data_IF_133323437626
#
_entry.id   IF_133323437626
#
_cell.length_a   1.000
_cell.length_b   1.000
_cell.length_c   1.000
_cell.angle_alpha   90.00
_cell.angle_beta   90.00
_cell.angle_gamma   90.00
#
_symmetry.space_group_name_H-M   'P 1'
#
loop_
_entity.id
_entity.type
_entity.pdbx_description
1 polymer ?
#
# COMPACT_ATOMS: atom_id res chain seq x y z
N UNK A 1 -2.08 -9.43 -15.08
CA UNK A 1 -2.10 -7.77 -14.63
C UNK A 1 -0.71 -7.43 -15.45
N UNK A 2 -0.43 -6.25 -15.91
CA UNK A 2 0.85 -5.36 -16.37
C UNK A 2 1.09 -5.08 -15.60
N UNK A 3 3.08 -5.39 -15.37
CA UNK A 3 3.34 -4.81 -14.28
C UNK A 3 3.76 -3.03 -14.26
N UNK A 4 3.48 -2.43 -12.75
CA UNK A 4 3.99 -1.10 -12.96
C UNK A 4 5.41 -0.76 -12.30
N UNK A 5 5.48 0.23 -13.00
CA UNK A 5 6.71 0.98 -12.53
C UNK A 5 6.52 2.54 -11.78
N UNK A 6 6.80 2.98 -10.65
CA UNK A 6 6.72 3.57 -9.90
C UNK A 6 8.07 4.97 -9.82
N UNK A 7 7.63 6.60 -10.36
CA UNK A 7 8.99 7.49 -10.64
C UNK A 7 8.53 7.99 -9.44
N UNK A 8 9.61 8.78 -8.57
CA UNK A 8 9.26 10.32 -8.32
C UNK A 8 10.07 11.31 -8.88
N UNK A 9 9.59 12.20 -9.67
CA UNK A 9 10.20 13.33 -10.21
C UNK A 9 10.53 14.59 -9.05
N UNK A 10 11.70 14.78 -9.04
CA UNK A 10 12.81 16.05 -7.74
C UNK A 10 12.91 17.12 -8.84
N UNK A 11 13.07 18.40 -8.37
CA UNK A 11 13.51 19.35 -8.70
C UNK A 11 15.01 19.11 -9.38
N UNK A 12 16.02 17.81 -9.44
CA UNK A 12 17.33 17.56 -9.79
C UNK A 12 17.19 16.55 -10.71
N UNK A 13 16.33 15.55 -10.00
CA UNK A 13 16.36 13.94 -11.48
C UNK A 13 15.31 13.33 -11.43
N UNK A 14 15.11 12.16 -12.10
CA UNK A 14 13.34 11.46 -12.06
C UNK A 14 14.17 9.93 -10.94
N UNK A 15 13.76 9.51 -9.89
CA UNK A 15 13.89 8.43 -9.01
C UNK A 15 13.12 7.34 -9.07
N UNK A 16 13.51 6.31 -9.03
CA UNK A 16 12.62 5.06 -8.98
C UNK A 16 13.31 3.85 -7.96
N UNK A 17 12.37 3.12 -7.58
CA UNK A 17 13.03 2.23 -6.67
C UNK A 17 13.51 0.99 -7.40
N UNK A 18 14.16 0.75 -6.83
CA UNK A 18 15.16 -0.38 -6.89
C UNK A 18 14.92 -1.55 -5.90
N UNK A 19 14.86 -1.22 -4.83
CA UNK A 19 14.03 -2.54 -4.08
C UNK A 19 12.70 -1.85 -3.11
N UNK A 20 11.92 -2.46 -2.38
CA UNK A 20 10.80 -2.23 -1.42
C UNK A 20 11.36 -3.38 -0.47
N UNK A 21 12.18 -4.42 0.42
CA UNK A 21 11.81 -5.09 1.10
C UNK A 21 11.14 -5.02 2.92
N UNK A 22 10.39 -6.09 2.96
CA UNK A 22 10.14 -5.86 4.53
C UNK A 22 10.90 -6.24 5.08
N UNK A 23 11.02 -5.82 6.32
CA UNK A 23 12.10 -6.18 7.63
C UNK A 23 11.68 -6.67 8.44
N UNK A 24 12.15 -7.02 9.65
CA UNK A 24 11.85 -7.73 11.25
C UNK A 24 11.29 -6.29 11.62
N UNK A 25 9.57 -6.64 12.11
CA UNK A 25 9.30 -5.84 13.16
C UNK A 25 9.71 -5.02 13.99
N UNK A 26 10.49 -4.91 14.43
CA UNK A 26 11.63 -3.84 15.41
C UNK A 26 12.36 -3.14 15.15
N UNK A 27 12.52 -3.23 13.46
CA UNK A 27 13.68 -2.66 12.64
C UNK A 27 12.64 -1.36 11.94
N UNK A 28 13.42 -0.53 12.32
CA UNK A 28 12.55 0.96 11.49
C UNK A 28 12.48 1.34 10.55
N UNK A 29 11.69 1.56 9.27
CA UNK A 29 11.28 2.18 8.26
C UNK A 29 12.70 2.77 7.86
N UNK A 30 13.15 2.52 7.02
CA UNK A 30 14.38 3.29 6.35
C UNK A 30 14.77 3.57 4.35
N UNK A 31 15.02 4.30 4.04
CA UNK A 31 15.01 4.37 2.84
C UNK A 31 16.91 4.55 2.50
N UNK A 32 17.09 4.01 1.66
CA UNK A 32 18.54 3.77 0.93
C UNK A 32 18.86 3.98 -0.60
N UNK A 33 20.31 3.96 -1.49
CA UNK A 33 20.48 4.31 -2.19
C UNK A 33 21.37 3.69 -2.73
N UNK A 34 20.85 2.71 -3.89
CA UNK A 34 21.59 1.47 -4.31
C UNK A 34 22.19 0.25 -3.76
N UNK A 35 21.70 0.21 -2.83
CA UNK A 35 21.95 -0.73 -1.81
C UNK A 35 22.92 -0.46 -0.66
N UNK A 36 23.21 0.52 -0.75
CA UNK A 36 24.16 1.43 0.46
C UNK A 36 23.15 1.67 1.70
N UNK A 37 24.02 0.78 2.85
CA UNK A 37 23.75 0.58 4.26
C UNK A 37 23.42 2.65 5.04
N UNK A 38 23.43 3.24 4.29
CA UNK A 38 23.67 4.88 4.74
C UNK A 38 22.03 5.12 4.60
N UNK A 39 21.30 4.92 5.71
CA UNK A 39 19.81 6.30 5.50
C UNK A 39 19.92 7.39 4.58
N UNK A 40 19.34 7.74 3.87
CA UNK A 40 18.88 9.44 3.86
C UNK A 40 18.00 10.08 4.51
N UNK A 41 18.31 10.99 4.43
CA UNK A 41 17.94 12.38 5.73
C UNK A 41 16.46 12.43 5.68
N UNK A 42 15.45 12.18 4.51
CA UNK A 42 13.92 11.75 4.62
C UNK A 42 13.61 10.50 5.34
N UNK A 43 14.28 9.62 5.67
CA UNK A 43 14.21 8.15 6.22
C UNK A 43 13.31 8.65 7.75
N UNK A 44 12.98 9.94 8.71
CA UNK A 44 12.82 9.96 9.87
C UNK A 44 11.29 10.52 9.29
N UNK A 45 10.65 11.09 8.40
CA UNK A 45 9.87 11.54 7.56
C UNK A 45 8.87 10.46 7.04
N UNK A 46 10.04 9.86 6.21
CA UNK A 46 9.43 8.12 5.61
C UNK A 46 8.67 7.42 7.14
N UNK A 47 9.56 7.16 8.13
CA UNK A 47 9.36 6.33 9.02
C UNK A 47 7.75 6.82 9.93
N UNK A 48 7.26 7.90 10.08
CA UNK A 48 6.33 8.52 10.63
C UNK A 48 5.37 8.32 9.36
N UNK A 49 5.66 8.69 7.94
CA UNK A 49 4.75 7.98 6.64
C UNK A 49 4.11 7.04 6.86
N UNK A 50 5.08 5.59 7.16
CA UNK A 50 4.84 4.12 7.16
C UNK A 50 3.98 3.86 8.61
N UNK A 51 4.86 4.31 9.92
CA UNK A 51 4.43 3.76 10.70
C UNK A 51 2.92 4.57 11.70
N UNK A 52 2.55 3.65 12.38
CA UNK A 52 1.18 3.98 13.32
C UNK A 52 2.06 5.05 14.82
N UNK A 53 1.55 6.01 15.10
CA UNK A 53 0.00 6.17 15.30
C UNK A 53 -0.77 7.16 13.76
N UNK A 54 0.03 7.60 12.82
CA UNK A 54 -0.23 8.66 11.94
C UNK A 54 -0.08 7.62 10.82
N UNK A 55 1.19 7.00 10.66
CA UNK A 55 1.57 6.45 9.23
C UNK A 55 0.53 5.92 8.33
N UNK A 56 0.63 6.07 7.47
CA UNK A 56 -0.43 5.80 6.14
C UNK A 56 -0.37 4.69 5.75
N UNK A 57 0.64 3.81 5.70
CA UNK A 57 1.30 2.50 4.86
C UNK A 57 1.17 1.62 5.51
N UNK A 58 0.72 1.45 7.09
CA UNK A 58 0.67 0.65 8.07
C UNK A 58 -1.00 0.37 8.06
N UNK A 59 -1.38 1.69 7.81
CA UNK A 59 -3.17 1.65 7.97
C UNK A 59 -3.82 0.37 7.01
N UNK A 60 -2.96 0.47 5.17
CA UNK A 60 -3.33 -0.72 4.82
C UNK A 60 -3.13 -1.29 4.11
N UNK A 61 -1.34 -1.83 4.54
CA UNK A 61 -0.55 -2.72 4.25
C UNK A 61 -0.98 -3.88 5.16
N UNK A 62 -0.96 -3.20 6.52
CA UNK A 62 -0.89 -3.95 7.67
C UNK A 62 0.70 -4.58 8.21
N UNK A 63 1.75 -3.65 7.24
CA UNK A 63 2.96 -3.41 8.03
C UNK A 63 3.71 -2.78 7.92
N UNK A 64 4.67 -2.65 8.87
CA UNK A 64 4.65 -1.12 9.81
C UNK A 64 6.51 -0.97 9.48
N UNK A 65 7.34 -1.77 8.99
CA UNK A 65 8.85 -2.00 8.77
C UNK A 65 9.33 -2.76 7.29
N UNK A 66 9.85 -1.40 6.54
CA UNK A 66 10.57 -1.45 5.45
C UNK A 66 11.55 -0.59 5.13
N UNK A 67 12.36 -1.25 4.35
CA UNK A 67 13.39 -0.90 3.63
C UNK A 67 13.41 -0.52 2.17
N UNK A 68 13.34 0.64 1.78
CA UNK A 68 13.42 1.36 0.39
C UNK A 68 15.09 1.56 -0.45
N UNK A 69 15.19 0.88 -1.37
CA UNK A 69 16.41 1.00 -1.85
C UNK A 69 16.25 2.10 -3.14
N UNK A 70 16.45 3.04 -3.24
CA UNK A 70 16.03 4.50 -4.52
C UNK A 70 17.52 4.12 -5.64
N UNK A 71 17.27 4.52 -6.67
CA UNK A 71 18.27 4.18 -7.52
C UNK A 71 18.98 6.22 -7.80
N UNK A 72 18.34 6.62 -6.84
CA UNK A 72 19.30 8.18 -6.70
C UNK A 72 18.72 8.95 -5.19
N UNK A 73 19.46 9.60 -4.84
CA UNK A 73 18.72 10.39 -3.72
C UNK A 73 17.63 11.28 -3.66
N UNK A 74 16.67 11.76 -2.70
CA UNK A 74 15.72 12.33 -2.38
C UNK A 74 16.20 13.40 -1.44
N UNK A 75 16.53 14.79 -1.78
CA UNK A 75 17.52 15.85 -0.58
C UNK A 75 16.06 15.43 0.54
N UNK A 76 14.89 16.47 0.01
CA UNK A 76 14.43 17.36 0.69
C UNK A 76 13.23 17.16 0.33
N UNK A 77 12.14 18.09 0.92
CA UNK A 77 10.41 17.80 0.62
C UNK A 77 9.56 16.65 0.84
N UNK A 78 8.55 16.40 0.70
CA UNK A 78 7.07 15.92 1.00
C UNK A 78 6.77 15.21 -0.44
N UNK A 79 6.76 15.56 -1.52
CA UNK A 79 5.91 15.71 -2.91
C UNK A 79 6.47 14.00 -2.99
N UNK A 80 7.13 13.39 -2.51
CA UNK A 80 7.51 12.04 -2.64
C UNK A 80 6.33 10.68 -2.64
N UNK A 81 5.46 11.12 -1.42
CA UNK A 81 4.62 10.98 -0.51
C UNK A 81 3.66 10.30 -1.61
N UNK A 82 3.02 10.81 -2.46
CA UNK A 82 1.92 10.07 -3.19
C UNK A 82 2.62 8.81 -3.81
N UNK A 83 4.11 8.82 -4.79
CA UNK A 83 4.43 7.93 -5.24
C UNK A 83 5.15 7.08 -4.55
N UNK A 84 5.03 7.14 -2.90
CA UNK A 84 6.08 6.05 -2.16
C UNK A 84 4.88 5.23 -1.95
N UNK A 85 3.39 6.47 -1.58
CA UNK A 85 2.05 5.26 -0.94
C UNK A 85 1.61 4.15 -2.21
N UNK A 86 1.70 4.82 -3.98
CA UNK A 86 1.14 4.07 -4.81
C UNK A 86 2.05 2.44 -5.02
N UNK A 87 3.46 3.06 -4.52
CA UNK A 87 4.47 1.90 -4.71
C UNK A 87 4.19 1.01 -3.74
N UNK A 88 4.39 1.43 -2.51
CA UNK A 88 4.14 0.16 -1.75
C UNK A 88 2.61 -1.18 -1.60
N UNK A 89 1.41 0.39 -2.70
CA UNK A 89 0.32 -0.33 -2.51
C UNK A 89 0.29 -1.34 -3.81
N UNK A 90 1.19 -1.28 -4.78
CA UNK A 90 2.00 -2.01 -6.17
C UNK A 90 2.47 -3.12 -5.89
N UNK A 91 3.25 -2.87 -4.76
CA UNK A 91 4.20 -3.91 -4.22
C UNK A 91 3.52 -4.92 -3.20
N UNK A 92 2.45 -4.56 -2.39
CA UNK A 92 1.70 -5.13 -1.58
C UNK A 92 1.40 -6.34 -2.61
N UNK A 93 0.58 -6.12 -3.29
CA UNK A 93 0.22 -7.00 -4.74
C UNK A 93 1.09 -7.84 -5.63
N UNK A 94 2.71 -7.52 -5.20
CA UNK A 94 3.34 -8.05 -6.31
C UNK A 94 3.46 -7.77 -7.83
N UNK A 95 3.21 -6.63 -8.22
CA UNK A 95 2.70 -5.82 -9.36
C UNK A 95 3.75 -4.88 -9.68
N UNK A 96 4.74 -4.20 -8.52
CA UNK A 96 5.54 -3.33 -8.82
C UNK A 96 6.67 -4.01 -9.51
N UNK A 97 7.52 -3.61 -10.31
CA UNK A 97 9.07 -3.91 -11.64
C UNK A 97 10.13 -2.84 -11.16
N UNK A 98 10.73 -2.86 -10.15
CA UNK A 98 11.83 -1.97 -9.88
C UNK A 98 13.19 -1.68 -11.27
N UNK A 99 13.24 -0.60 -10.90
CA UNK A 99 14.62 -0.16 -11.20
C UNK A 99 15.82 -0.51 -11.12
N UNK A 100 16.69 -0.60 -12.71
CA UNK A 100 17.70 -1.42 -11.77
C UNK A 100 18.96 -0.13 -11.22
N UNK A 101 19.95 -0.46 -10.78
CA UNK A 101 20.77 0.48 -10.14
C UNK A 101 21.51 1.29 -11.56
N UNK A 102 21.47 2.34 -10.63
CA UNK A 102 21.98 3.55 -11.85
C UNK A 102 20.79 3.60 -13.36
N UNK A 103 19.95 2.85 -13.80
CA UNK A 103 19.30 2.60 -14.80
C UNK A 103 17.83 2.74 -14.49
N UNK A 104 16.86 3.62 -15.36
CA UNK A 104 15.41 3.49 -15.18
C UNK A 104 15.64 2.67 -16.41
N UNK A 105 15.66 1.49 -16.17
CA UNK A 105 15.29 0.17 -16.79
C UNK A 105 13.66 0.05 -17.34
N UNK A 106 13.19 0.68 -18.49
CA UNK A 106 11.43 0.44 -18.95
C UNK A 106 11.38 -0.51 -20.00
N UNK A 107 12.44 -1.93 -20.14
CA UNK A 107 12.38 -2.84 -21.02
C UNK A 107 11.12 -3.75 -20.16
N UNK A 108 11.24 -4.15 -19.07
CA UNK A 108 10.26 -5.34 -18.87
C UNK A 108 8.48 -4.40 -18.33
N UNK A 109 8.26 -3.32 -18.50
CA UNK A 109 7.03 -2.48 -18.13
C UNK A 109 5.87 -2.38 -18.87
N UNK A 110 4.65 -2.20 -18.79
CA UNK A 110 3.72 -1.98 -19.54
C UNK A 110 3.30 -0.15 -19.02
N UNK A 111 3.60 -0.21 -17.91
CA UNK A 111 3.18 1.04 -17.42
C UNK A 111 3.79 2.06 -16.98
N UNK A 112 4.06 3.26 -16.51
CA UNK A 112 4.93 4.25 -15.95
C UNK A 112 4.02 5.16 -15.13
N UNK A 113 4.09 4.99 -14.03
CA UNK A 113 3.59 6.03 -12.78
C UNK A 113 4.40 6.91 -12.54
N UNK A 114 4.41 8.47 -12.93
CA UNK A 114 4.95 9.46 -12.53
C UNK A 114 4.59 10.12 -11.82
N UNK A 115 4.93 10.27 -10.51
CA UNK A 115 3.86 10.73 -9.18
C UNK A 115 4.60 11.71 -8.12
N UNK A 116 3.58 12.68 -8.21
CA UNK A 116 4.22 13.68 -7.54
C UNK A 116 2.75 14.36 -6.54
N UNK A 117 2.87 14.57 -5.34
CA UNK A 117 1.87 15.21 -4.48
C UNK A 117 2.25 14.55 -3.00
N UNK A 118 1.63 15.20 -1.86
CA UNK A 118 1.85 15.52 -0.58
C UNK A 118 0.58 14.82 -0.10
N UNK A 119 0.66 13.66 0.66
CA UNK A 119 -0.74 13.22 0.92
C UNK A 119 -0.51 13.09 2.85
N UNK A 120 -1.48 13.89 3.27
CA UNK A 120 -2.02 13.98 4.79
C UNK A 120 -2.29 12.71 5.50
N UNK A 121 -2.64 12.34 6.87
CA UNK A 121 -3.24 11.48 7.73
C UNK A 121 -4.80 11.03 7.10
N UNK A 122 -5.17 11.73 7.05
CA UNK A 122 -6.97 11.42 6.35
C UNK A 122 -6.44 11.08 4.77
N UNK A 123 -5.78 10.64 4.20
CA UNK A 123 -5.09 10.31 2.48
C UNK A 123 -6.18 11.62 1.89
N UNK A 124 -5.93 12.97 1.98
CA UNK A 124 -6.13 14.16 1.10
C UNK A 124 -4.60 14.46 0.70
N UNK A 125 -4.65 14.39 -1.00
CA UNK A 125 -3.63 14.87 -1.69
C UNK A 125 -3.92 16.27 -1.83
N UNK A 126 -2.48 16.74 -1.59
CA UNK A 126 -2.05 18.04 -1.94
C UNK A 126 -1.30 18.65 -2.52
N UNK A 127 -1.33 19.92 -3.22
CA UNK A 127 -0.22 20.20 -4.44
C UNK A 127 1.00 20.36 -3.27
N UNK A 128 2.11 20.74 -4.42
CA UNK A 128 3.32 20.16 -4.70
C UNK A 128 3.97 21.47 -5.18
N UNK A 129 4.93 21.88 -4.95
CA UNK A 129 5.72 23.54 -5.76
C UNK A 129 6.58 22.62 -6.72
N UNK A 130 6.70 23.25 -7.71
CA UNK A 130 7.84 23.14 -9.34
C UNK A 130 7.53 21.83 -9.63
N UNK A 131 6.45 21.63 -10.44
CA UNK A 131 5.74 20.64 -10.88
C UNK A 131 6.36 21.05 -12.70
N UNK A 132 6.10 22.34 -12.92
CA UNK A 132 6.49 22.77 -14.50
C UNK A 132 8.29 21.99 -14.00
N UNK A 133 8.98 22.14 -13.20
CA UNK A 133 10.37 21.94 -13.84
C UNK A 133 10.82 20.35 -13.19
N UNK A 134 9.83 20.04 -11.89
CA UNK A 134 9.99 18.54 -12.45
C UNK A 134 9.60 17.72 -13.95
N UNK A 135 8.41 18.29 -14.67
CA UNK A 135 8.37 17.67 -15.63
C UNK A 135 9.43 18.32 -17.05
N UNK A 136 10.04 19.28 -16.75
CA UNK A 136 11.38 19.53 -17.91
C UNK A 136 12.48 18.68 -17.40
N UNK A 137 13.10 18.35 -16.30
CA UNK A 137 13.94 17.99 -15.84
C UNK A 137 13.41 16.29 -16.17
N UNK A 138 11.99 15.95 -16.32
CA UNK A 138 11.47 14.18 -16.67
C UNK A 138 11.64 14.08 -18.11
N UNK A 139 12.37 15.03 -19.29
CA UNK A 139 12.17 15.21 -20.84
C UNK A 139 12.77 13.66 -21.21
N UNK A 140 13.79 13.27 -20.49
CA UNK A 140 15.01 12.34 -20.97
C UNK A 140 14.48 11.23 -20.61
N UNK A 141 13.39 11.16 -19.57
CA UNK A 141 12.75 9.90 -19.37
C UNK A 141 11.71 9.59 -19.63
N UNK A 142 10.85 10.81 -20.80
CA UNK A 142 9.65 10.60 -21.25
C UNK A 142 9.76 10.39 -22.73
N UNK A 143 10.98 10.81 -22.93
CA UNK A 143 11.81 10.29 -24.55
C UNK A 143 12.10 8.68 -24.57
N UNK A 144 12.78 8.39 -23.35
CA UNK A 144 12.94 7.21 -23.49
C UNK A 144 11.99 6.15 -23.34
N UNK A 145 10.94 6.58 -22.52
CA UNK A 145 9.65 5.62 -22.73
C UNK A 145 8.94 5.90 -23.85
N UNK A 146 8.47 6.76 -24.18
CA UNK A 146 8.49 7.03 -26.17
C UNK A 146 9.41 5.97 -27.10
N UNK A 147 10.34 6.11 -27.22
CA UNK A 147 11.36 5.15 -28.00
C UNK A 147 11.32 3.90 -27.74
N UNK A 148 10.44 3.62 -26.48
CA UNK A 148 9.92 2.04 -26.22
C UNK A 148 8.79 1.69 -26.44
N UNK A 149 8.07 2.53 -26.77
CA UNK A 149 6.80 2.65 -27.06
C UNK A 149 5.93 2.51 -25.62
N UNK A 150 6.37 2.85 -24.14
CA UNK A 150 5.94 3.03 -23.18
C UNK A 150 4.68 4.13 -23.14
N UNK A 151 3.64 3.50 -22.38
CA UNK A 151 2.69 4.59 -21.55
C UNK A 151 2.79 5.11 -19.96
N UNK A 152 2.76 6.37 -20.26
CA UNK A 152 3.29 7.25 -18.86
C UNK A 152 1.53 7.74 -18.45
N UNK A 153 1.33 7.32 -17.13
CA UNK A 153 0.26 8.34 -16.32
C UNK A 153 1.11 9.41 -15.13
N UNK A 154 0.68 10.26 -15.51
CA UNK A 154 1.06 11.20 -14.94
C UNK A 154 -0.15 11.43 -13.41
N UNK A 155 0.52 11.49 -12.45
CA UNK A 155 -1.02 11.07 -11.01
C UNK A 155 -0.30 12.64 -10.06
N UNK A 156 -1.27 13.04 -10.28
CA UNK A 156 -1.15 14.81 -9.35
C UNK A 156 -2.10 14.87 -8.69
N UNK A 157 -1.93 15.89 -7.54
CA UNK A 157 -3.21 16.69 -7.07
C UNK A 157 -4.28 17.36 -8.03
N UNK A 158 -5.23 17.39 -7.72
CA UNK A 158 -6.17 18.72 -8.73
C UNK A 158 -5.29 19.55 -8.81
N UNK A 159 -4.71 20.49 -7.81
CA UNK A 159 -4.02 21.73 -8.05
C UNK A 159 -3.20 21.50 -8.71
N UNK A 160 -2.51 20.79 -9.41
CA UNK A 160 -1.08 20.66 -9.94
C UNK A 160 -1.73 20.21 -11.58
N UNK A 161 -3.32 20.02 -11.78
CA UNK A 161 -3.69 18.96 -13.14
C UNK A 161 -3.15 20.11 -14.41
N UNK A 162 -3.25 21.59 -13.63
CA UNK A 162 -3.55 22.40 -15.04
C UNK A 162 -1.90 23.27 -15.23
N UNK A 163 -1.25 22.76 -14.27
CA UNK A 163 0.47 22.90 -14.91
C UNK A 163 0.42 22.09 -15.93
N UNK A 164 0.37 21.04 -15.04
CA UNK A 164 0.52 19.58 -16.29
C UNK A 164 0.06 19.60 -17.93
N UNK A 165 -1.20 20.25 -17.67
CA UNK A 165 -2.20 20.27 -18.96
C UNK A 165 -1.31 21.51 -19.71
N UNK A 166 -0.80 22.45 -19.32
CA UNK A 166 -0.17 23.67 -19.85
C UNK A 166 1.32 22.83 -20.28
N UNK A 167 2.21 22.22 -20.01
CA UNK A 167 3.12 21.64 -20.34
C UNK A 167 2.94 20.85 -21.60
N UNK A 168 1.99 19.81 -21.40
CA UNK A 168 1.87 18.94 -22.65
C UNK A 168 1.17 19.62 -23.81
N UNK A 169 0.34 21.07 -23.60
CA UNK A 169 -0.27 21.78 -24.60
C UNK A 169 1.02 22.47 -25.35
N UNK A 170 2.01 22.75 -24.43
CA UNK A 170 3.08 23.54 -25.48
C UNK A 170 3.50 23.04 -26.60
N UNK A 171 3.82 22.94 -27.51
CA UNK A 171 4.44 23.22 -28.76
C UNK A 171 5.24 22.40 -28.91
N UNK A 172 6.57 22.33 -27.80
CA UNK A 172 7.69 21.67 -28.30
C UNK A 172 7.39 20.31 -27.33
N UNK A 173 6.60 20.03 -26.64
CA UNK A 173 5.44 19.36 -25.83
C UNK A 173 4.44 17.94 -26.27
N UNK A 174 4.04 18.73 -27.41
CA UNK A 174 2.68 18.43 -27.80
C UNK A 174 2.79 16.54 -28.60
N UNK A 175 3.81 16.38 -28.70
CA UNK A 175 4.65 14.69 -29.05
C UNK A 175 4.10 13.68 -28.10
N UNK A 176 4.47 14.40 -26.78
CA UNK A 176 4.52 13.24 -25.47
C UNK A 176 2.36 13.29 -25.34
N UNK A 177 1.57 14.29 -25.98
CA UNK A 177 0.35 13.79 -25.91
C UNK A 177 -0.14 12.28 -26.62
N UNK A 178 0.74 11.56 -26.65
CA UNK A 178 0.08 10.57 -27.51
C UNK A 178 0.14 9.63 -26.83
N UNK A 179 1.33 9.77 -25.59
CA UNK A 179 1.74 8.26 -24.76
C UNK A 179 1.88 8.94 -23.06
N UNK A 180 1.67 9.89 -22.71
CA UNK A 180 1.73 10.50 -21.71
C UNK A 180 -0.20 10.99 -21.21
N UNK A 181 -0.56 10.54 -20.52
CA UNK A 181 -2.22 10.67 -19.85
C UNK A 181 -2.13 11.39 -18.60
N UNK A 182 -2.53 12.08 -17.75
CA UNK A 182 -3.09 12.89 -16.67
C UNK A 182 -4.03 12.18 -15.73
N UNK A 183 -3.66 11.97 -14.54
CA UNK A 183 -4.96 11.72 -13.70
C UNK A 183 -4.47 12.37 -12.58
N UNK A 184 -5.57 13.67 -12.43
CA UNK A 184 -5.79 13.73 -10.44
C UNK A 184 -6.19 13.42 -9.61
N UNK A 185 -5.95 13.96 -8.29
CA UNK A 185 -6.48 12.85 -7.13
C UNK A 185 -6.98 14.10 -6.16
N UNK A 186 -7.77 13.87 -5.47
CA UNK A 186 -7.90 14.99 -4.06
C UNK A 186 -8.02 13.36 -3.27
N UNK A 187 -8.15 12.36 -3.38
CA UNK A 187 -7.72 11.90 -1.98
C UNK A 187 -7.14 10.41 -2.48
N UNK A 188 -6.09 9.59 -1.77
CA UNK A 188 -5.63 8.87 -2.02
C UNK A 188 -6.50 7.14 -2.36
N UNK A 189 -7.93 7.08 -1.75
CA UNK A 189 -8.36 6.13 -2.15
C UNK A 189 -9.32 6.23 -3.26
N UNK A 190 -9.07 7.22 -4.02
CA UNK A 190 -9.52 7.35 -5.80
C UNK A 190 -8.74 6.58 -6.94
N UNK A 191 -7.35 6.60 -5.89
CA UNK A 191 -6.36 5.97 -6.75
C UNK A 191 -6.87 4.41 -7.19
N UNK A 192 -6.87 3.81 -6.22
CA UNK A 192 -7.86 2.53 -6.62
C UNK A 192 -8.66 2.19 -7.40
N UNK A 193 -9.40 3.03 -7.66
CA UNK A 193 -10.72 3.21 -8.68
C UNK A 193 -10.21 4.37 -10.21
N UNK A 194 -9.40 4.64 -10.11
CA UNK A 194 -9.21 5.58 -11.40
C UNK A 194 -7.98 4.48 -12.12
N UNK A 195 -6.84 4.57 -11.58
CA UNK A 195 -5.75 3.12 -11.97
C UNK A 195 -6.44 1.99 -11.97
N UNK A 196 -6.97 1.50 -12.73
CA UNK A 196 -7.54 0.03 -12.53
C UNK A 196 -7.11 -1.00 -12.58
N UNK A 197 -6.48 -1.06 -10.91
CA UNK A 197 -6.19 -1.54 -10.33
C UNK A 197 -7.13 -3.16 -10.66
N UNK A 198 -6.59 -4.57 -10.68
CA UNK A 198 -7.38 -5.44 -10.76
C UNK A 198 -8.47 -5.66 -9.94
N UNK A 199 -9.97 -5.97 -10.13
CA UNK A 199 -11.00 -5.82 -8.82
C UNK A 199 -10.83 -6.70 -7.82
N UNK A 200 -9.91 -8.09 -8.02
CA UNK A 200 -9.74 -9.03 -7.22
C UNK A 200 -8.29 -8.57 -6.04
N UNK A 201 -8.20 -7.33 -6.41
CA UNK A 201 -7.04 -6.87 -5.36
C UNK A 201 -7.98 -6.67 -4.14
N UNK A 202 -8.94 -6.47 -3.84
CA UNK A 202 -9.60 -5.94 -2.76
C UNK A 202 -10.82 -7.11 -2.64
N UNK A 203 -11.21 -7.88 -3.25
CA UNK A 203 -11.28 -9.39 -2.32
C UNK A 203 -10.46 -10.22 -1.70
N UNK A 204 -9.27 -10.46 -1.86
CA UNK A 204 -8.70 -11.00 -1.31
C UNK A 204 -8.56 -10.25 0.48
N UNK A 205 -9.01 -8.89 0.51
CA UNK A 205 -8.81 -8.61 2.00
C UNK A 205 -10.14 -8.80 2.67
N UNK A 206 -11.35 -8.08 1.57
CA UNK A 206 -12.70 -9.02 1.93
C UNK A 206 -12.74 -10.79 2.31
N UNK A 207 -12.06 -11.73 1.68
CA UNK A 207 -11.81 -12.78 2.00
C UNK A 207 -10.76 -12.73 3.23
N UNK A 208 -10.07 -12.25 3.44
CA UNK A 208 -9.52 -12.13 5.15
C UNK A 208 -10.22 -11.77 6.51
N UNK A 209 -10.77 -10.85 5.67
CA UNK A 209 -11.98 -10.08 6.78
C UNK A 209 -13.01 -11.45 7.39
N UNK A 210 -13.41 -11.43 6.20
CA UNK A 210 -14.67 -12.49 6.22
C UNK A 210 -14.13 -14.14 7.40
N UNK A 211 -12.42 -14.71 6.81
CA UNK A 211 -11.93 -15.86 7.40
C UNK A 211 -11.56 -15.40 8.82
N UNK A 212 -11.78 -13.97 9.30
CA UNK A 212 -11.18 -13.66 10.53
C UNK A 212 -12.71 -13.57 11.52
N UNK A 213 -13.47 -12.69 10.99
CA UNK A 213 -15.00 -12.59 10.92
C UNK A 213 -16.08 -14.16 11.50
N UNK A 214 -15.39 -14.90 10.54
CA UNK A 214 -16.41 -16.72 10.74
C UNK A 214 -15.13 -17.53 12.00
N UNK A 215 -13.72 -16.87 12.20
CA UNK A 215 -13.13 -17.22 12.95
C UNK A 215 -13.62 -17.24 14.21
N UNK A 216 -13.62 -15.68 14.95
CA UNK A 216 -14.33 -15.05 15.83
C UNK A 216 -15.80 -15.22 15.82
N UNK A 217 -16.50 -15.32 15.39
CA UNK A 217 -18.07 -16.29 15.97
C UNK A 217 -17.94 -17.74 15.97
N UNK A 218 -16.74 -18.55 15.33
CA UNK A 218 -16.74 -20.04 15.73
C UNK A 218 -15.90 -19.94 17.01
N UNK A 219 -15.41 -19.40 18.00
CA UNK A 219 -14.67 -18.72 18.84
C UNK A 219 -15.95 -18.52 19.97
N UNK A 220 -16.93 -17.32 19.95
CA UNK A 220 -17.67 -16.86 20.55
C UNK A 220 -18.49 -18.43 20.55
N UNK A 221 -18.86 -19.00 19.89
CA UNK A 221 -19.85 -20.17 19.45
C UNK A 221 -19.51 -21.36 20.71
N UNK A 222 -18.01 -21.86 20.21
CA UNK A 222 -17.15 -22.53 21.22
C UNK A 222 -17.34 -22.04 23.01
N UNK A 223 -17.22 -20.70 22.99
CA UNK A 223 -17.26 -19.95 24.65
C UNK A 223 -18.75 -19.85 25.11
N UNK A 224 -19.65 -19.99 24.69
CA UNK A 224 -21.21 -20.29 24.83
C UNK A 224 -21.14 -22.02 24.95
N UNK A 225 -21.28 -22.40 23.82
CA UNK A 225 -21.70 -23.89 24.40
C UNK A 225 -21.34 -24.72 24.69
N UNK A 226 -19.86 -24.66 25.07
CA UNK A 226 -19.40 -25.65 26.32
C UNK A 226 -19.78 -25.50 27.74
N UNK A 227 -19.92 -24.37 28.41
CA UNK A 227 -20.74 -24.57 29.48
C UNK A 227 -21.52 -24.31 29.61
N UNK A 228 -22.93 -24.22 28.51
CA UNK A 228 -24.25 -25.06 28.33
C UNK A 228 -23.87 -26.77 28.53
N UNK A 229 -22.98 -27.17 27.83
CA UNK A 229 -22.92 -29.15 27.79
C UNK A 229 -22.29 -29.36 29.09
N UNK A 230 -21.49 -28.74 29.92
CA UNK A 230 -21.19 -29.08 31.04
C UNK A 230 -22.00 -29.19 32.08
N UNK A 231 -22.95 -27.68 31.80
CA UNK A 231 -24.21 -27.55 33.25
C UNK A 231 -25.40 -28.38 33.09
N UNK A 232 -25.08 -28.74 31.31
CA UNK A 232 -26.50 -29.58 30.93
C UNK A 232 -25.75 -31.40 31.43
N UNK A 233 -24.86 -31.41 31.51
CA UNK A 233 -24.01 -32.54 31.63
C UNK A 233 -24.02 -32.90 33.08
N UNK A 234 -23.60 -31.53 33.97
CA UNK A 234 -23.70 -32.00 35.73
C UNK A 234 -24.85 -32.31 36.13
N UNK A 235 -25.88 -31.59 35.37
CA UNK A 235 -27.58 -31.77 35.45
C UNK A 235 -28.08 -33.22 35.57
N UNK A 236 -27.56 -33.83 34.36
CA UNK A 236 -27.72 -34.93 34.35
C UNK A 236 -27.49 -35.74 35.08
N UNK A 237 -26.31 -35.83 35.42
CA UNK A 237 -25.17 -37.00 36.58
C UNK A 237 -26.21 -36.71 37.99
N UNK A 238 -26.23 -35.32 38.06
CA UNK A 238 -27.12 -35.33 39.75
C UNK A 238 -28.36 -35.85 39.71
N UNK A 239 -28.92 -35.98 38.52
CA UNK A 239 -30.56 -36.77 38.38
C UNK A 239 -30.36 -37.92 38.95
N UNK A 240 -29.39 -38.77 38.01
CA UNK A 240 -28.96 -40.22 37.99
C UNK A 240 -28.40 -40.65 39.53
N UNK A 241 -27.67 -39.71 40.26
CA UNK A 241 -27.76 -39.97 41.73
C UNK A 241 -28.29 -39.83 42.86
N UNK A 242 -29.86 -38.87 42.63
CA UNK A 242 -30.91 -38.64 43.10
C UNK A 242 -31.49 -40.08 42.85
N UNK A 243 -32.20 -40.59 41.85
CA UNK A 243 -32.61 -41.63 41.39
C UNK A 243 -31.77 -42.92 42.06
N UNK A 244 -30.51 -42.91 42.12
CA UNK A 244 -30.28 -44.33 42.59
C UNK A 244 -30.27 -44.20 44.47
N UNK A 245 -30.20 -42.98 44.86
CA UNK A 245 -30.26 -43.31 46.70
C UNK A 245 -31.49 -43.11 46.59
N UNK A 246 -32.77 -42.84 45.72
CA UNK A 246 -34.13 -43.07 46.52
C UNK A 246 -34.62 -44.55 46.16
N UNK A 247 -34.00 -45.14 44.99
CA UNK A 247 -34.07 -46.62 45.19
C UNK A 247 -33.14 -47.51 46.27
N UNK A 248 -32.25 -47.60 46.77
CA UNK A 248 -31.58 -47.44 47.68
C UNK A 248 -32.48 -47.54 48.88
N UNK A 249 -33.44 -46.36 49.07
CA UNK A 249 -33.70 -46.10 50.73
C UNK A 249 -35.42 -46.71 50.65
N UNK A 250 -35.67 -47.42 49.43
CA UNK A 250 -36.95 -48.45 49.24
C UNK A 250 -36.80 -49.51 49.68
N UNK A 251 -35.63 -50.53 49.28
CA UNK A 251 -34.47 -51.80 50.01
C UNK A 251 -34.77 -51.85 51.43
N UNK A 252 -34.74 -50.90 52.19
CA UNK A 252 -34.38 -50.35 53.81
C UNK A 252 -35.60 -50.63 54.75
N UNK A 253 -36.81 -50.58 53.80
CA UNK A 253 -38.05 -51.12 54.62
C UNK A 253 -39.35 -52.56 54.19
N UNK A 254 -38.46 -53.33 54.51
CA UNK A 254 -38.82 -54.85 54.45
C UNK A 254 -38.20 -55.48 55.59
#
# INVERSE_FOLDING_TARGET
>A
MKPFTVLIPTTQNVVGFTDITLEDQDVSPIICVNNNMTPLSISADYNNFVCAPSGIIEKYTKLSSYRIDLSSEIDSGESWQLGFFIAHIINHFGKLVFSQENQLILNNMDHILWCSGLINSHLEISDVSYIKTKLLISKSVFDQAIEKNKKILICVSNGNLDEVKTFLNNPENIHYKNYISVQSFSNAKEIFTKIKFPKNIFKDKMYLSKKSLNMIFLLIFLLITIPIFAFVYKSSSNYLTLNELKDNNNHIQL
#
